data_IF_501818842495
#
_entry.id   IF_501818842495
#
_cell.length_a   1.000
_cell.length_b   1.000
_cell.length_c   1.000
_cell.angle_alpha   90.00
_cell.angle_beta   90.00
_cell.angle_gamma   90.00
#
_symmetry.space_group_name_H-M   'P 1'
#
loop_
_entity.id
_entity.type
_entity.pdbx_description
1 polymer ?
#
# COMPACT_ATOMS: atom_id res chain seq x y z
N UNK A 1 -23.74 -18.54 -3.26
CA UNK A 1 -23.37 -17.16 -3.61
C UNK A 1 -21.91 -16.61 -3.42
N UNK A 2 -21.70 -16.62 -4.86
CA UNK A 2 -20.21 -16.16 -5.70
C UNK A 2 -19.50 -15.03 -4.79
N UNK A 3 -18.59 -14.47 -4.20
CA UNK A 3 -17.82 -13.92 -4.17
C UNK A 3 -16.57 -13.03 -4.41
N UNK A 4 -16.94 -12.02 -4.93
CA UNK A 4 -15.44 -11.71 -5.71
C UNK A 4 -14.91 -10.51 -5.40
N UNK A 5 -13.52 -10.96 -4.95
CA UNK A 5 -12.43 -9.94 -4.11
C UNK A 5 -11.53 -9.45 -5.70
N UNK A 6 -11.47 -7.79 -5.78
CA UNK A 6 -10.92 -7.31 -6.39
C UNK A 6 -9.87 -6.56 -5.62
N UNK A 7 -8.31 -6.68 -5.86
CA UNK A 7 -7.18 -6.19 -5.56
C UNK A 7 -6.29 -5.62 -6.51
N UNK A 8 -6.34 -4.17 -6.21
CA UNK A 8 -5.30 -3.48 -7.88
C UNK A 8 -4.02 -2.88 -7.01
N UNK A 9 -2.87 -3.99 -7.19
CA UNK A 9 -1.32 -3.66 -7.17
C UNK A 9 -1.15 -2.33 -7.77
N UNK A 10 -0.60 -1.32 -6.87
CA UNK A 10 -0.07 0.52 -7.70
C UNK A 10 1.47 0.46 -7.74
N UNK A 11 1.83 -0.30 -8.87
CA UNK A 11 3.65 0.15 -8.88
C UNK A 11 3.98 1.00 -9.88
N UNK A 12 3.86 2.72 -8.93
CA UNK A 12 4.45 3.76 -10.04
C UNK A 12 6.06 3.94 -10.09
N UNK A 13 6.70 3.72 -8.67
CA UNK A 13 7.59 4.15 -8.58
C UNK A 13 8.93 2.62 -8.56
N UNK A 14 8.16 1.41 -8.76
CA UNK A 14 9.45 0.39 -9.39
C UNK A 14 8.75 -0.50 -10.20
N UNK A 15 8.27 0.14 -11.30
CA UNK A 15 8.23 -0.05 -12.44
C UNK A 15 8.96 0.76 -13.43
N UNK A 16 8.90 0.45 -15.20
CA UNK A 16 9.57 1.14 -16.11
C UNK A 16 8.92 2.49 -16.12
N UNK A 17 7.98 2.90 -15.92
CA UNK A 17 7.33 4.05 -15.80
C UNK A 17 8.08 5.43 -15.72
N UNK A 18 8.53 5.96 -16.58
CA UNK A 18 9.62 7.30 -16.80
C UNK A 18 8.94 8.09 -15.76
N UNK A 19 9.52 9.11 -14.97
CA UNK A 19 9.04 10.49 -13.84
C UNK A 19 7.91 11.03 -14.49
N UNK A 20 8.62 11.76 -15.66
CA UNK A 20 7.48 12.42 -16.67
C UNK A 20 6.24 11.63 -17.00
N UNK A 21 6.47 10.60 -16.86
CA UNK A 21 4.86 9.76 -17.45
C UNK A 21 3.81 9.43 -16.02
N UNK A 22 4.63 9.14 -15.16
CA UNK A 22 3.78 8.92 -13.77
C UNK A 22 2.86 10.35 -13.55
N UNK A 23 2.77 11.33 -13.54
CA UNK A 23 1.53 12.08 -13.93
C UNK A 23 0.20 11.48 -14.76
N UNK A 24 1.04 11.28 -15.76
CA UNK A 24 -0.44 10.74 -16.50
C UNK A 24 -0.64 9.03 -16.86
N UNK A 25 0.27 8.23 -15.67
CA UNK A 25 -0.41 7.00 -15.39
C UNK A 25 -1.12 7.39 -13.94
N UNK A 26 -1.12 8.15 -13.43
CA UNK A 26 -1.82 8.54 -12.17
C UNK A 26 -3.10 9.37 -12.34
N UNK A 27 -3.32 10.15 -13.57
CA UNK A 27 -4.68 10.55 -13.96
C UNK A 27 -5.24 9.47 -14.48
N UNK A 28 -4.47 8.96 -15.79
CA UNK A 28 -5.21 7.90 -16.95
C UNK A 28 -5.69 6.38 -15.84
N UNK A 29 -4.44 5.78 -14.90
CA UNK A 29 -5.00 4.64 -14.65
C UNK A 29 -5.60 4.66 -13.59
N UNK A 30 -5.23 5.59 -12.07
CA UNK A 30 -5.46 5.29 -11.04
C UNK A 30 -5.80 6.25 -10.47
N UNK A 31 -6.29 7.28 -10.86
CA UNK A 31 -8.06 8.05 -10.62
C UNK A 31 -9.53 6.94 -10.72
N UNK A 32 -9.18 6.58 -11.98
CA UNK A 32 -10.72 5.61 -12.43
C UNK A 32 -10.85 4.32 -11.13
N UNK A 33 -9.75 3.83 -10.38
CA UNK A 33 -9.91 3.23 -9.60
C UNK A 33 -10.31 4.24 -8.52
N UNK A 34 -10.70 5.00 -8.05
CA UNK A 34 -11.54 5.70 -7.18
C UNK A 34 -12.55 5.74 -7.51
N UNK A 35 -12.78 6.11 -8.73
CA UNK A 35 -13.86 6.31 -9.22
C UNK A 35 -14.91 4.51 -9.19
N UNK A 36 -13.88 3.59 -9.36
CA UNK A 36 -14.57 2.22 -9.32
C UNK A 36 -15.27 1.93 -7.98
N UNK A 37 -13.99 2.53 -6.89
CA UNK A 37 -14.62 2.16 -5.61
C UNK A 37 -15.51 2.81 -4.98
N UNK A 38 -16.12 3.97 -5.43
CA UNK A 38 -17.58 5.10 -4.87
C UNK A 38 -18.49 3.75 -5.41
N UNK A 39 -18.30 3.00 -6.31
CA UNK A 39 -19.69 2.08 -6.87
C UNK A 39 -19.48 -0.08 -6.20
N UNK A 40 -18.20 0.31 -6.54
CA UNK A 40 -18.26 -1.76 -5.85
C UNK A 40 -17.08 -1.53 -5.15
N UNK A 41 -16.96 -1.38 -3.60
CA UNK A 41 -15.96 -2.38 -2.56
C UNK A 41 -14.88 -2.71 -3.57
N UNK A 42 -13.25 -1.94 -3.20
CA UNK A 42 -11.75 -2.61 -3.95
C UNK A 42 -11.08 -2.46 -2.97
N UNK A 43 -9.73 -3.54 -2.86
CA UNK A 43 -8.51 -3.53 -2.43
C UNK A 43 -7.32 -2.50 -2.93
N UNK A 44 -6.93 -1.63 -2.61
CA UNK A 44 -5.89 -1.03 -3.33
C UNK A 44 -4.38 -1.60 -2.53
N UNK A 45 -3.89 -2.25 -2.97
CA UNK A 45 -2.30 -2.42 -2.39
C UNK A 45 -0.95 -1.14 -3.16
N UNK A 46 -0.25 -0.60 -2.45
CA UNK A 46 1.26 0.39 -2.88
C UNK A 46 2.00 0.20 -1.59
N UNK A 47 3.25 0.31 -1.93
CA UNK A 47 4.32 0.81 -1.43
C UNK A 47 4.02 1.98 -0.62
N UNK A 48 4.98 2.75 0.42
CA UNK A 48 4.04 3.77 0.65
C UNK A 48 5.29 4.80 -0.17
N UNK A 49 6.69 4.38 -0.67
CA UNK A 49 7.22 5.14 -1.71
C UNK A 49 6.86 5.69 -3.06
N UNK A 50 5.67 4.17 -3.13
CA UNK A 50 4.57 4.41 -4.67
C UNK A 50 3.90 5.63 -4.14
N UNK A 51 3.09 5.75 -2.87
CA UNK A 51 2.45 6.81 -2.18
C UNK A 51 2.89 8.15 -2.32
N UNK A 52 4.18 8.15 -1.88
CA UNK A 52 4.99 9.47 -2.43
C UNK A 52 5.26 9.66 -3.33
N UNK A 53 5.15 8.87 -4.43
CA UNK A 53 5.48 9.12 -6.17
C UNK A 53 3.99 9.69 -6.74
N UNK A 54 3.32 9.06 -6.21
CA UNK A 54 1.67 9.57 -6.40
C UNK A 54 1.59 11.28 -6.11
N UNK A 55 1.83 11.06 -4.73
CA UNK A 55 1.44 12.58 -4.14
C UNK A 55 1.98 13.73 -4.51
N UNK A 56 3.16 13.07 -5.10
CA UNK A 56 4.10 14.62 -5.85
C UNK A 56 3.66 14.84 -7.11
N UNK A 57 2.89 13.87 -7.62
CA UNK A 57 2.35 13.73 -9.19
C UNK A 57 0.38 14.71 -9.01
N UNK A 58 0.17 14.21 -7.59
CA UNK A 58 -1.37 14.35 -7.54
C UNK A 58 -1.85 14.65 -6.12
N UNK A 59 -1.52 15.26 -5.12
CA UNK A 59 -1.79 15.63 -4.26
C UNK A 59 -3.18 14.93 -3.76
N UNK A 60 -4.16 15.55 -4.35
CA UNK A 60 -6.01 15.50 -4.31
C UNK A 60 -5.87 13.74 -4.54
N UNK A 61 -5.09 12.91 -4.97
CA UNK A 61 -5.55 11.69 -5.18
C UNK A 61 -5.53 10.82 -4.06
N UNK A 62 -4.60 11.23 -3.09
CA UNK A 62 -4.37 10.65 -2.14
C UNK A 62 -5.26 11.07 -0.92
N UNK A 63 -5.32 12.16 -1.00
CA UNK A 63 -6.61 12.86 0.09
C UNK A 63 -8.11 12.17 -0.16
N UNK A 64 -8.57 11.60 -1.48
CA UNK A 64 -9.77 10.80 -2.05
C UNK A 64 -9.40 9.42 -1.39
N UNK A 65 -8.39 9.18 -1.84
CA UNK A 65 -8.41 7.61 -1.34
C UNK A 65 -8.23 7.59 0.02
N UNK A 66 -7.64 8.21 0.98
CA UNK A 66 -7.78 8.36 2.31
C UNK A 66 -9.56 8.61 2.68
N UNK A 67 -10.31 9.34 2.50
CA UNK A 67 -11.66 9.67 1.82
C UNK A 67 -12.52 8.29 1.82
N UNK A 68 -12.11 7.46 0.70
CA UNK A 68 -12.82 6.15 0.35
C UNK A 68 -12.52 4.87 1.52
N UNK A 69 -11.23 5.23 2.04
CA UNK A 69 -10.89 4.05 2.89
C UNK A 69 -11.22 4.25 4.19
N UNK A 70 -12.00 5.64 5.29
CA UNK A 70 -12.30 6.07 6.14
C UNK A 70 -13.84 5.36 5.70
N UNK A 71 -14.52 5.60 4.38
CA UNK A 71 -15.99 5.43 4.04
C UNK A 71 -16.34 3.67 4.08
N UNK A 72 -14.71 2.84 4.12
CA UNK A 72 -15.00 1.21 3.81
C UNK A 72 -15.26 1.09 2.41
N UNK A 73 -14.58 2.19 1.68
CA UNK A 73 -14.99 1.74 -0.14
C UNK A 73 -13.92 0.92 -0.30
N UNK A 74 -12.80 1.41 0.05
CA UNK A 74 -11.23 0.62 -0.52
C UNK A 74 -10.84 0.17 0.82
N UNK A 75 -10.13 -1.51 0.92
CA UNK A 75 -9.67 -2.11 2.09
C UNK A 75 -8.34 -1.71 1.08
N UNK A 76 -7.73 -1.01 2.13
CA UNK A 76 -5.87 -0.23 1.84
C UNK A 76 -5.13 -1.57 2.47
N UNK A 77 -4.26 -2.39 1.75
CA UNK A 77 -3.29 -3.18 1.71
C UNK A 77 -1.88 -2.69 1.65
N UNK A 78 -0.90 -3.15 2.97
CA UNK A 78 0.04 -2.88 2.85
C UNK A 78 1.94 -3.70 2.71
N UNK A 79 2.10 -2.97 1.62
CA UNK A 79 3.74 -3.72 1.60
C UNK A 79 4.87 -3.78 1.93
N UNK A 80 5.08 -2.40 3.13
CA UNK A 80 6.13 -2.04 3.27
C UNK A 80 6.64 -0.61 2.65
N UNK A 81 7.57 -0.14 2.69
CA UNK A 81 7.98 1.08 2.43
C UNK A 81 8.24 1.04 1.16
N UNK A 82 9.42 0.20 0.64
CA UNK A 82 9.39 -0.17 -0.74
C UNK A 82 9.10 -1.74 -1.21
N UNK A 83 9.36 -1.90 -2.27
CA UNK A 83 9.12 -3.26 -3.14
C UNK A 83 10.29 -3.80 -2.72
N UNK A 84 10.40 -4.68 -1.47
CA UNK A 84 11.47 -5.32 -0.93
C UNK A 84 10.88 -6.90 -0.85
N UNK A 85 12.04 -7.65 -1.85
CA UNK A 85 12.12 -9.61 -1.92
C UNK A 85 12.36 -9.98 -0.43
N UNK A 86 11.53 -10.41 0.54
CA UNK A 86 11.54 -10.58 1.68
C UNK A 86 12.91 -11.75 2.51
N UNK A 87 12.63 -12.50 1.40
CA UNK A 87 13.37 -14.26 1.81
C UNK A 87 14.96 -13.84 1.16
N UNK A 88 15.07 -12.97 0.37
CA UNK A 88 16.76 -12.17 0.00
C UNK A 88 17.43 -11.05 0.75
N UNK A 89 16.30 -10.69 2.04
CA UNK A 89 17.27 -9.90 2.48
C UNK A 89 17.38 -9.84 4.30
N UNK A 90 18.25 -9.46 4.88
CA UNK A 90 18.47 -9.92 6.43
C UNK A 90 17.05 -8.94 7.17
N UNK A 91 16.92 -9.91 8.33
CA UNK A 91 15.92 -9.58 9.26
C UNK A 91 15.15 -8.47 9.31
N UNK A 92 15.96 -7.44 10.01
CA UNK A 92 16.07 -6.50 10.70
C UNK A 92 16.17 -5.53 9.23
N UNK A 93 16.57 -5.49 8.09
CA UNK A 93 15.80 -5.05 6.92
C UNK A 93 14.48 -5.39 6.53
N UNK A 94 13.95 -6.14 6.41
CA UNK A 94 12.97 -6.50 6.51
C UNK A 94 12.02 -5.65 7.33
N UNK A 95 12.11 -6.22 8.59
CA UNK A 95 11.75 -5.21 9.66
C UNK A 95 11.54 -3.75 9.65
N UNK A 96 12.63 -3.01 9.78
CA UNK A 96 12.39 -1.48 9.22
C UNK A 96 12.26 -1.25 7.90
N UNK A 97 12.13 -2.08 6.60
CA UNK A 97 10.85 -1.75 5.51
C UNK A 97 9.47 -1.70 6.06
N UNK A 98 9.00 -2.75 6.75
CA UNK A 98 7.75 -2.65 7.24
C UNK A 98 7.29 -1.69 8.01
N UNK A 99 7.96 -1.36 9.28
CA UNK A 99 7.88 -0.21 10.31
C UNK A 99 7.51 1.25 9.45
N UNK A 100 8.82 1.67 8.48
CA UNK A 100 8.35 2.63 7.55
C UNK A 100 7.42 2.58 6.83
N UNK A 101 7.18 1.73 6.36
CA UNK A 101 5.90 1.56 5.46
C UNK A 101 4.58 1.88 6.59
N UNK A 102 4.18 1.21 7.54
CA UNK A 102 3.54 1.63 8.65
C UNK A 102 3.44 2.93 8.52
N UNK A 103 4.60 3.46 8.81
CA UNK A 103 4.39 5.03 10.28
C UNK A 103 4.15 6.12 8.22
N UNK A 104 4.51 5.76 7.20
CA UNK A 104 4.39 6.32 6.09
C UNK A 104 2.74 6.33 5.92
N UNK A 105 2.02 4.91 5.84
CA UNK A 105 0.73 4.66 5.55
C UNK A 105 -0.17 5.75 6.50
N UNK A 106 -0.13 5.67 8.43
CA UNK A 106 -0.39 6.68 8.81
C UNK A 106 -0.83 8.12 8.78
N UNK A 107 0.75 8.39 8.35
CA UNK A 107 0.74 9.68 7.96
C UNK A 107 0.39 10.12 6.57
N UNK A 108 0.25 9.76 5.81
CA UNK A 108 -0.07 9.92 4.48
C UNK A 108 -1.70 9.73 4.18
N UNK A 109 -2.72 8.75 5.06
CA UNK A 109 -3.62 8.06 4.84
C UNK A 109 -4.46 7.82 5.87
N UNK A 110 -4.21 8.03 7.33
CA UNK A 110 -4.86 8.12 8.40
C UNK A 110 -4.88 6.30 9.15
N UNK A 111 -4.09 5.80 8.40
CA UNK A 111 -4.78 3.98 8.49
C UNK A 111 -3.59 3.25 8.78
N UNK A 112 -3.24 2.28 9.41
CA UNK A 112 -2.59 1.08 9.86
C UNK A 112 -3.26 -0.22 8.87
N UNK A 113 -2.40 -0.43 7.61
CA UNK A 113 -3.29 -1.58 6.83
C UNK A 113 -3.32 -3.07 8.21
N UNK A 114 -4.52 -3.68 7.85
CA UNK A 114 -4.76 -5.02 8.30
C UNK A 114 -4.36 -6.16 7.29
N UNK A 115 -4.28 -6.27 6.81
CA UNK A 115 -3.82 -7.03 5.59
C UNK A 115 -2.15 -6.35 4.87
N UNK A 116 -1.52 -7.57 4.58
CA UNK A 116 -0.28 -7.01 3.49
C UNK A 116 -0.20 -8.55 2.73
N UNK A 117 0.68 -7.10 1.30
CA UNK A 117 0.99 -8.00 0.24
C UNK A 117 1.69 -8.57 0.59
N UNK A 118 2.54 -10.08 0.25
CA UNK A 118 4.05 -9.79 0.10
C UNK A 118 4.47 -9.46 -1.32
N UNK A 119 5.48 -9.09 -0.97
CA UNK A 119 6.49 -8.40 -2.66
C UNK A 119 6.14 -9.65 -3.25
N UNK A 120 6.18 -9.58 -4.20
CA UNK A 120 6.66 -10.56 -5.66
C UNK A 120 6.05 -12.24 -5.54
N UNK A 121 5.13 -11.96 -4.51
CA UNK A 121 4.53 -13.15 -3.89
C UNK A 121 5.75 -14.68 -3.28
N UNK A 122 7.05 -13.72 -2.96
CA UNK A 122 8.33 -14.78 -2.34
C UNK A 122 8.08 -15.02 -0.85
N UNK A 123 7.22 -15.85 -0.70
CA UNK A 123 7.24 -16.38 0.84
C UNK A 123 7.79 -17.50 1.23
N UNK A 124 8.26 -16.62 2.73
CA UNK A 124 9.10 -17.55 3.41
C UNK A 124 8.80 -17.71 5.03
N UNK A 125 8.52 -18.71 5.74
CA UNK A 125 7.68 -19.06 7.15
C UNK A 125 8.35 -17.87 7.92
N UNK A 126 9.70 -17.46 8.10
CA UNK A 126 10.52 -16.84 9.01
C UNK A 126 9.61 -15.13 8.55
N UNK A 127 9.01 -14.97 7.40
CA UNK A 127 8.79 -13.67 7.40
C UNK A 127 7.19 -12.99 7.80
N UNK A 128 6.38 -14.42 8.60
CA UNK A 128 5.14 -14.38 8.62
C UNK A 128 5.66 -13.50 10.20
N UNK A 129 6.51 -13.79 11.28
CA UNK A 129 6.78 -13.75 12.94
C UNK A 129 6.73 -11.86 12.33
N UNK A 130 7.43 -11.38 11.24
CA UNK A 130 7.78 -10.32 11.15
C UNK A 130 6.63 -9.33 10.84
N UNK A 131 6.13 -9.78 9.82
CA UNK A 131 4.40 -9.08 9.79
C UNK A 131 3.82 -9.19 10.77
N UNK A 132 3.85 -9.95 11.54
CA UNK A 132 2.62 -9.71 13.18
C UNK A 132 3.59 -9.05 13.54
N UNK A 133 4.64 -8.83 13.90
CA UNK A 133 5.20 -7.65 14.89
C UNK A 133 5.34 -6.29 14.28
N UNK A 134 5.38 -6.32 13.07
CA UNK A 134 5.06 -4.97 12.79
C UNK A 134 3.51 -4.31 12.73
N UNK A 135 2.86 -5.62 12.64
CA UNK A 135 1.20 -4.74 12.87
C UNK A 135 1.29 -4.79 14.44
N UNK A 136 1.59 -5.61 15.58
CA UNK A 136 1.41 -5.63 16.92
C UNK A 136 2.40 -4.22 17.46
N UNK A 137 3.22 -3.56 17.18
CA UNK A 137 3.98 -2.99 17.49
C UNK A 137 3.46 -1.05 17.21
N UNK A 138 2.19 -1.71 15.99
CA UNK A 138 1.44 -0.47 15.16
C UNK A 138 0.31 -0.14 16.05
N UNK A 139 -0.10 -1.38 16.95
CA UNK A 139 -1.58 -1.19 18.13
C UNK A 139 -1.54 -0.56 19.30
N UNK A 140 0.56 -0.51 19.87
CA UNK A 140 1.25 -0.06 20.92
C UNK A 140 1.38 1.55 21.35
N UNK A 141 1.44 1.86 20.03
CA UNK A 141 1.84 3.77 19.49
C UNK A 141 0.16 4.15 19.76
N UNK A 142 -0.94 4.11 19.53
CA UNK A 142 -2.63 4.26 19.82
C UNK A 142 -3.17 4.47 20.66
N UNK A 143 -2.14 4.44 21.64
CA UNK A 143 -2.40 4.31 23.34
C UNK A 143 -2.35 5.88 23.64
#
# INVERSE_FOLDING_TARGET
>A
MLNLFALFHLNLAFSSIEEEQRATVVRDCYRPLLALAKQHPIGIEATAYTLEAIRKADPAWLEDLAALIRDGKVEFIGSGYAQAIGPLLPADVVAANLRLGNQAYREMLGVTPKLALVNEQAYAGGLVAQYLDALKRTMQLSC
#
